data_IF_516066456972
#
_entry.id   IF_516066456972
#
_cell.length_a   1.000
_cell.length_b   1.000
_cell.length_c   1.000
_cell.angle_alpha   90.00
_cell.angle_beta   90.00
_cell.angle_gamma   90.00
#
_symmetry.space_group_name_H-M   'P 1'
#
loop_
_entity.id
_entity.type
_entity.pdbx_description
1 polymer ?
#
# COMPACT_ATOMS: atom_id res chain seq x y z
N UNK A 1 -21.90 -4.48 -8.48
CA UNK A 1 -22.74 -4.28 -9.04
C UNK A 1 -23.45 -5.23 -9.07
N UNK A 2 -24.88 -5.39 -8.83
CA UNK A 2 -25.82 -6.24 -8.85
C UNK A 2 -26.81 -6.20 -9.67
N UNK A 3 -26.82 -6.72 -11.16
CA UNK A 3 -28.16 -6.25 -11.48
C UNK A 3 -29.47 -5.99 -11.30
N UNK A 4 -30.38 -6.50 -9.86
CA UNK A 4 -30.66 -6.54 -9.57
C UNK A 4 -31.57 -5.26 -8.78
N UNK A 5 -30.65 -4.74 -8.34
CA UNK A 5 -30.61 -3.00 -7.69
C UNK A 5 -31.08 -2.08 -8.70
N UNK A 6 -30.82 -2.37 -10.05
CA UNK A 6 -30.94 -1.42 -10.74
C UNK A 6 -32.34 -1.22 -11.73
N UNK A 7 -33.60 -1.77 -11.16
CA UNK A 7 -34.63 -2.49 -11.54
C UNK A 7 -35.29 -1.38 -10.60
N UNK A 8 -35.51 -1.32 -9.35
CA UNK A 8 -35.71 -0.88 -8.24
C UNK A 8 -36.00 0.53 -8.46
N UNK A 9 -34.69 1.06 -8.43
CA UNK A 9 -34.64 2.35 -8.39
C UNK A 9 -34.96 3.25 -9.58
N UNK A 10 -35.33 2.68 -10.51
CA UNK A 10 -35.88 3.73 -11.92
C UNK A 10 -37.12 4.33 -11.63
N UNK A 11 -37.84 3.94 -10.38
CA UNK A 11 -39.19 4.62 -10.04
C UNK A 11 -38.76 5.97 -9.41
N UNK A 12 -37.26 6.30 -9.21
CA UNK A 12 -37.03 7.86 -8.63
C UNK A 12 -36.06 8.48 -9.76
N UNK A 13 -36.77 9.24 -9.96
CA UNK A 13 -35.56 10.18 -10.81
C UNK A 13 -33.94 10.72 -9.88
N UNK A 14 -33.91 10.20 -9.11
CA UNK A 14 -32.25 9.81 -8.31
C UNK A 14 -31.31 10.62 -9.17
N UNK A 15 -30.81 12.07 -8.81
CA UNK A 15 -29.58 12.58 -9.30
C UNK A 15 -28.86 11.26 -8.62
N UNK A 16 -27.74 11.43 -9.78
CA UNK A 16 -26.38 10.14 -9.36
C UNK A 16 -25.08 10.97 -9.16
N UNK A 17 -24.90 12.14 -8.54
CA UNK A 17 -24.27 13.48 -8.73
C UNK A 17 -23.56 13.41 -7.37
N UNK A 18 -24.22 13.02 -6.11
CA UNK A 18 -23.94 12.86 -4.80
C UNK A 18 -23.42 11.40 -4.30
N UNK A 19 -22.73 11.25 -3.96
CA UNK A 19 -22.55 9.90 -3.32
C UNK A 19 -22.56 9.91 -1.83
N UNK A 20 -24.16 9.21 -1.35
CA UNK A 20 -24.03 9.16 -0.06
C UNK A 20 -24.60 8.07 0.23
N UNK A 21 -23.55 6.90 0.21
CA UNK A 21 -23.79 5.04 0.88
C UNK A 21 -24.16 5.26 2.36
N UNK A 22 -25.25 4.40 1.97
CA UNK A 22 -26.26 3.81 2.98
C UNK A 22 -26.22 2.22 2.93
N UNK A 23 -25.99 1.25 3.96
CA UNK A 23 -25.91 -0.08 4.12
C UNK A 23 -27.31 -0.22 4.23
N UNK A 24 -27.93 -1.58 3.85
CA UNK A 24 -29.42 -1.82 4.14
C UNK A 24 -29.41 -2.70 5.05
N UNK A 25 -30.15 -4.28 5.48
CA UNK A 25 -30.07 -4.73 6.11
C UNK A 25 -29.86 -6.29 6.03
N UNK A 26 -29.13 -6.07 4.16
CA UNK A 26 -28.52 -7.52 3.56
C UNK A 26 -27.01 -6.92 3.48
N UNK A 27 -26.45 -6.19 4.02
CA UNK A 27 -25.27 -5.91 3.85
C UNK A 27 -24.78 -5.27 2.51
N UNK A 28 -25.90 -4.88 2.01
CA UNK A 28 -25.86 -4.17 0.37
C UNK A 28 -25.42 -2.85 0.93
N UNK A 29 -24.62 -2.25 0.06
CA UNK A 29 -24.43 -0.38 -0.03
C UNK A 29 -25.01 -0.02 -1.31
N UNK A 30 -26.23 1.04 -1.17
CA UNK A 30 -26.25 1.54 -1.96
C UNK A 30 -26.07 2.88 -2.35
N UNK A 31 -26.13 3.40 -3.87
CA UNK A 31 -25.23 4.52 -3.92
C UNK A 31 -25.96 5.97 -3.34
N UNK A 32 -27.47 5.95 -2.87
CA UNK A 32 -27.64 7.26 -2.19
C UNK A 32 -29.17 6.13 -1.87
N UNK A 33 -29.54 7.19 -0.63
CA UNK A 33 -31.23 6.89 0.28
C UNK A 33 -31.85 6.70 -1.07
N UNK A 34 -31.96 7.79 -1.94
CA UNK A 34 -33.03 7.90 -2.78
C UNK A 34 -32.66 6.16 -3.66
N UNK A 35 -31.35 5.83 -3.80
CA UNK A 35 -31.11 4.40 -4.92
C UNK A 35 -31.92 3.38 -4.17
N UNK A 36 -31.54 3.90 -3.11
CA UNK A 36 -32.36 2.23 -1.57
C UNK A 36 -34.16 2.41 -1.83
N UNK A 37 -34.85 3.80 -2.44
CA UNK A 37 -36.00 4.13 -2.59
C UNK A 37 -36.42 4.33 -1.00
N UNK A 38 -36.09 5.40 0.09
CA UNK A 38 -36.38 5.54 0.94
C UNK A 38 -36.98 6.82 1.24
N UNK A 39 -37.74 6.91 1.95
CA UNK A 39 -38.89 8.07 1.79
C UNK A 39 -38.64 9.24 3.83
N UNK A 40 -38.15 8.16 4.45
CA UNK A 40 -38.37 8.81 5.53
C UNK A 40 -37.17 8.34 5.99
N UNK A 41 -36.54 9.09 7.44
CA UNK A 41 -35.34 8.89 8.24
C UNK A 41 -35.82 9.41 9.31
N UNK A 42 -35.29 9.12 10.49
CA UNK A 42 -34.86 9.02 11.97
C UNK A 42 -33.19 8.93 12.11
N UNK A 43 -32.83 10.00 12.93
CA UNK A 43 -31.14 9.99 13.97
C UNK A 43 -31.48 9.29 14.81
N UNK A 44 -30.55 8.18 14.77
CA UNK A 44 -30.28 7.37 15.84
C UNK A 44 -28.83 6.81 15.76
N UNK A 45 -28.27 7.12 17.09
CA UNK A 45 -26.78 7.33 17.73
C UNK A 45 -25.87 7.83 16.69
N UNK A 46 -26.54 9.53 16.62
CA UNK A 46 -25.91 10.60 15.78
C UNK A 46 -26.01 9.82 14.43
N UNK A 47 -26.31 8.52 13.43
CA UNK A 47 -26.65 8.45 12.06
C UNK A 47 -27.61 8.54 11.86
N UNK A 48 -27.81 8.92 10.49
CA UNK A 48 -29.20 8.85 10.05
C UNK A 48 -29.75 7.70 9.46
N UNK A 49 -30.62 7.12 10.25
CA UNK A 49 -31.47 5.68 9.63
C UNK A 49 -32.74 6.14 8.86
N UNK A 50 -32.51 5.80 7.76
CA UNK A 50 -33.43 5.73 6.78
C UNK A 50 -34.76 4.62 6.80
N UNK A 51 -35.77 4.69 6.47
CA UNK A 51 -36.85 4.24 6.58
C UNK A 51 -37.28 3.85 5.48
N UNK A 52 -38.63 2.54 5.47
CA UNK A 52 -39.77 2.78 3.94
C UNK A 52 -38.87 2.85 2.38
N UNK A 53 -38.06 2.13 2.83
CA UNK A 53 -36.98 1.82 1.70
C UNK A 53 -37.29 0.79 0.79
N UNK A 54 -38.16 1.16 -0.46
CA UNK A 54 -38.76 0.25 -1.34
C UNK A 54 -37.49 -0.56 -2.38
N UNK A 55 -36.20 -0.77 -2.03
CA UNK A 55 -35.25 -1.46 -3.10
C UNK A 55 -34.80 -2.71 -2.04
N UNK A 56 -34.80 -2.00 -0.63
CA UNK A 56 -34.28 -3.24 0.28
C UNK A 56 -35.36 -4.60 0.55
N UNK A 57 -35.00 -5.50 0.28
CA UNK A 57 -35.97 -6.69 0.44
C UNK A 57 -35.43 -7.33 1.47
N UNK A 58 -36.68 -7.73 2.49
CA UNK A 58 -36.56 -8.26 4.06
C UNK A 58 -36.30 -9.63 3.39
N UNK A 59 -35.14 -10.37 4.13
CA UNK A 59 -34.68 -11.92 3.84
C UNK A 59 -35.81 -12.40 5.13
N UNK A 60 -36.41 -11.42 6.20
CA UNK A 60 -37.26 -11.86 7.19
C UNK A 60 -38.77 -11.22 6.93
N UNK A 61 -40.00 -12.10 6.80
CA UNK A 61 -40.95 -11.04 6.62
C UNK A 61 -40.93 -9.96 8.06
N UNK A 62 -40.00 -9.93 9.25
CA UNK A 62 -40.07 -9.05 10.65
C UNK A 62 -39.02 -7.97 10.24
N UNK A 63 -37.77 -7.84 9.19
CA UNK A 63 -37.22 -7.33 9.25
C UNK A 63 -38.00 -5.54 8.27
N UNK A 64 -37.56 -4.61 9.15
CA UNK A 64 -38.18 -3.64 8.64
C UNK A 64 -37.44 -3.14 7.52
N UNK A 65 -37.91 -2.10 6.23
CA UNK A 65 -37.43 -1.77 5.02
C UNK A 65 -36.61 -0.42 5.69
N UNK A 66 -35.32 -0.84 5.75
CA UNK A 66 -34.92 0.28 6.61
C UNK A 66 -32.92 0.14 6.07
N UNK A 67 -32.22 1.16 6.30
CA UNK A 67 -30.67 1.54 5.65
C UNK A 67 -30.24 2.43 6.64
N UNK A 68 -29.20 2.07 7.16
CA UNK A 68 -27.99 3.13 7.74
C UNK A 68 -27.35 3.97 7.04
N UNK A 69 -26.94 5.06 7.27
CA UNK A 69 -26.07 5.88 6.84
C UNK A 69 -24.52 5.45 7.29
N UNK A 70 -24.00 5.52 6.07
CA UNK A 70 -22.29 4.44 5.61
C UNK A 70 -22.51 3.41 5.39
N UNK A 71 -21.26 3.07 5.08
CA UNK A 71 -20.92 1.76 4.04
C UNK A 71 -21.28 0.98 5.47
N UNK A 72 -21.42 -0.60 5.03
CA UNK A 72 -21.76 -1.74 5.75
C UNK A 72 -20.61 -2.13 6.89
N UNK A 73 -20.58 -2.70 8.16
CA UNK A 73 -19.58 -2.67 8.86
C UNK A 73 -18.80 -4.32 8.32
N UNK A 74 -17.98 -4.58 8.05
CA UNK A 74 -16.74 -4.88 7.99
C UNK A 74 -15.73 -5.69 8.56
N UNK A 75 -15.99 -6.85 8.91
CA UNK A 75 -14.84 -7.90 10.08
C UNK A 75 -13.58 -7.66 9.39
N UNK A 76 -12.49 -7.19 10.46
CA UNK A 76 -11.76 -7.03 10.32
C UNK A 76 -10.74 -7.94 11.23
N UNK A 77 -11.05 -8.92 11.34
CA UNK A 77 -10.25 -10.02 12.01
C UNK A 77 -9.09 -10.10 11.75
N UNK A 78 -8.57 -10.11 10.63
CA UNK A 78 -7.16 -9.86 9.93
C UNK A 78 -6.55 -9.14 10.09
N UNK A 79 -7.18 -7.78 10.60
CA UNK A 79 -6.26 -6.03 10.03
C UNK A 79 -5.24 -5.97 11.42
N UNK A 80 -5.04 -6.83 12.44
CA UNK A 80 -4.29 -6.83 13.62
C UNK A 80 -2.94 -7.87 13.11
N UNK A 81 -3.23 -9.20 12.77
CA UNK A 81 -2.58 -10.45 12.13
C UNK A 81 -1.24 -9.58 11.18
N UNK A 82 -2.39 -8.90 10.04
CA UNK A 82 -1.62 -8.41 9.05
C UNK A 82 -0.48 -7.11 8.98
N UNK A 83 -0.84 -6.37 10.27
CA UNK A 83 -0.16 -5.27 10.89
C UNK A 83 0.83 -5.67 11.15
N UNK A 84 0.91 -6.76 11.92
CA UNK A 84 2.14 -6.67 12.42
C UNK A 84 3.03 -7.91 12.25
N UNK A 85 2.68 -8.91 11.23
CA UNK A 85 3.27 -9.26 9.93
C UNK A 85 4.43 -8.23 8.99
N UNK A 86 3.50 -7.19 8.63
CA UNK A 86 3.92 -6.50 7.66
C UNK A 86 5.07 -5.69 8.33
N UNK A 87 4.86 -5.19 9.92
CA UNK A 87 5.36 -4.63 10.65
C UNK A 87 7.44 -5.27 10.73
N UNK A 88 7.02 -6.76 11.48
CA UNK A 88 8.48 -7.64 11.34
C UNK A 88 8.80 -7.81 10.10
N UNK A 89 7.79 -8.07 8.79
CA UNK A 89 8.95 -7.61 7.42
C UNK A 89 9.99 -6.30 7.26
N UNK A 90 8.66 -5.43 7.34
CA UNK A 90 9.47 -4.21 7.03
C UNK A 90 11.08 -3.73 7.78
N UNK A 91 10.84 -4.66 9.54
CA UNK A 91 11.83 -4.05 10.04
C UNK A 91 13.28 -5.21 9.55
N UNK A 92 13.28 -6.73 9.37
CA UNK A 92 13.60 -7.30 8.44
C UNK A 92 13.91 -6.64 7.39
N UNK A 93 13.02 -5.88 6.39
CA UNK A 93 14.11 -5.12 5.15
C UNK A 93 14.88 -3.87 5.77
N UNK A 94 14.83 -3.17 6.86
CA UNK A 94 15.36 -2.18 7.12
C UNK A 94 16.76 -2.24 7.28
N UNK A 95 16.82 -4.11 8.42
CA UNK A 95 18.00 -4.40 8.39
C UNK A 95 19.09 -5.22 7.58
N UNK A 96 18.34 -5.25 5.93
CA UNK A 96 18.77 -5.97 4.99
C UNK A 96 19.70 -4.15 4.29
N UNK A 97 19.00 -2.96 4.37
CA UNK A 97 19.36 -1.81 3.50
C UNK A 97 20.67 -1.66 4.21
N UNK A 98 20.78 -1.62 5.82
CA UNK A 98 22.09 -1.75 6.47
C UNK A 98 23.04 -2.27 5.98
N UNK A 99 23.06 -3.79 5.64
CA UNK A 99 23.83 -5.29 5.35
C UNK A 99 24.42 -4.14 3.89
N UNK A 100 23.70 -3.66 2.97
CA UNK A 100 23.86 -3.06 1.31
C UNK A 100 24.70 -1.89 1.62
N UNK A 101 25.08 -0.90 2.59
CA UNK A 101 25.61 -0.03 2.89
C UNK A 101 26.83 -0.42 3.22
N UNK A 102 26.91 -1.26 4.27
CA UNK A 102 28.34 -1.56 4.86
C UNK A 102 28.88 -2.09 3.40
N UNK A 103 28.72 -3.12 2.52
CA UNK A 103 29.17 -4.05 1.60
C UNK A 103 29.80 -2.84 0.74
N UNK A 104 29.08 -2.04 0.28
CA UNK A 104 29.45 -0.56 -0.50
C UNK A 104 30.40 -0.02 -0.26
N UNK A 105 30.68 0.43 1.36
CA UNK A 105 31.04 1.04 2.18
C UNK A 105 33.13 0.35 1.89
N UNK A 106 32.51 -1.38 1.90
CA UNK A 106 34.20 -1.79 1.91
C UNK A 106 34.56 -2.36 0.16
N UNK A 107 33.55 -2.19 -0.50
CA UNK A 107 33.87 -2.15 -1.86
C UNK A 107 34.78 -0.69 -2.50
N UNK A 108 34.87 0.13 -1.86
CA UNK A 108 35.06 1.44 -2.11
C UNK A 108 36.47 1.83 -1.33
N UNK A 109 37.09 2.51 -2.13
CA UNK A 109 37.82 3.65 -1.21
C UNK A 109 38.23 4.71 -0.74
N UNK A 110 38.80 4.90 1.22
CA UNK A 110 37.50 5.72 1.95
C UNK A 110 37.76 7.22 1.43
N UNK A 111 38.31 7.47 0.29
CA UNK A 111 38.39 8.53 -0.04
C UNK A 111 36.79 9.07 -0.73
N UNK A 112 36.68 7.82 -1.69
CA UNK A 112 35.29 7.98 -2.54
C UNK A 112 34.11 7.41 -1.88
N UNK A 113 34.12 7.08 -0.80
CA UNK A 113 33.10 6.73 -0.03
C UNK A 113 31.80 7.56 -0.20
N UNK A 114 31.63 8.69 0.53
CA UNK A 114 30.49 9.72 0.15
C UNK A 114 30.08 9.60 -1.11
N UNK A 115 31.13 9.77 -2.37
CA UNK A 115 31.04 10.02 -3.97
C UNK A 115 29.91 8.65 -4.16
N UNK A 116 30.49 7.57 -3.54
CA UNK A 116 29.65 6.46 -3.85
C UNK A 116 28.43 6.25 -3.31
N UNK A 117 28.05 6.59 -2.03
CA UNK A 117 26.95 6.69 -1.50
C UNK A 117 25.70 7.91 -1.85
N UNK A 118 26.77 9.01 -2.31
CA UNK A 118 25.82 10.10 -3.15
C UNK A 118 25.36 9.14 -4.85
N UNK A 119 25.80 8.87 -5.19
CA UNK A 119 25.68 7.71 -6.74
C UNK A 119 24.63 6.70 -6.59
N UNK A 120 24.68 6.25 -5.34
CA UNK A 120 23.72 4.99 -4.95
C UNK A 120 22.35 5.30 -4.96
N UNK A 121 22.79 6.79 -4.27
CA UNK A 121 20.74 7.19 -3.55
C UNK A 121 20.54 7.94 -5.15
N UNK A 122 21.03 9.04 -5.53
CA UNK A 122 21.29 9.12 -7.23
C UNK A 122 20.35 8.49 -8.40
N UNK A 123 20.85 6.83 -7.97
CA UNK A 123 20.25 6.06 -9.12
C UNK A 123 19.15 5.32 -7.89
N UNK A 124 18.81 5.31 -7.07
CA UNK A 124 17.78 5.15 -6.34
C UNK A 124 16.42 5.98 -6.22
N UNK A 125 17.01 7.63 -6.67
CA UNK A 125 16.12 8.13 -6.83
C UNK A 125 15.33 8.63 -8.28
N UNK A 126 16.17 8.34 -9.28
CA UNK A 126 15.51 8.07 -10.36
C UNK A 126 14.70 6.99 -10.50
N UNK A 127 15.04 5.65 -10.18
CA UNK A 127 14.91 4.46 -10.41
C UNK A 127 13.76 3.75 -9.48
N UNK A 128 13.48 4.42 -8.13
CA UNK A 128 12.80 3.94 -7.14
C UNK A 128 11.67 5.11 -6.43
N UNK A 129 12.40 6.34 -6.19
CA UNK A 129 11.64 7.18 -5.29
C UNK A 129 10.62 8.11 -6.49
N UNK A 130 11.23 8.46 -7.83
CA UNK A 130 10.54 8.97 -8.76
C UNK A 130 8.97 7.73 -8.93
N UNK A 131 9.36 6.54 -9.80
CA UNK A 131 8.53 5.59 -10.39
C UNK A 131 7.66 5.03 -9.10
N UNK A 132 7.65 5.31 -8.03
CA UNK A 132 7.23 4.83 -6.76
C UNK A 132 5.38 5.35 -6.99
N UNK A 133 5.65 6.72 -6.54
CA UNK A 133 4.15 6.95 -5.78
C UNK A 133 3.43 6.75 -7.39
N UNK A 134 4.10 7.25 -9.06
CA UNK A 134 3.43 6.99 -10.21
C UNK A 134 3.04 5.41 -10.47
N UNK A 135 3.92 4.38 -9.98
CA UNK A 135 3.08 3.04 -10.06
C UNK A 135 2.20 2.46 -9.04
N UNK A 136 1.97 2.88 -7.84
CA UNK A 136 1.48 3.00 -6.63
C UNK A 136 -0.17 3.59 -6.62
N UNK A 137 0.39 4.95 -7.59
CA UNK A 137 -0.93 5.32 -8.09
C UNK A 137 -1.57 4.95 -9.01
N UNK A 138 -1.39 4.52 -9.86
CA UNK A 138 -1.84 3.48 -11.13
C UNK A 138 -2.35 2.16 -10.08
N UNK A 139 -1.73 1.79 -9.31
CA UNK A 139 -2.37 0.74 -8.66
C UNK A 139 -4.07 1.17 -8.05
N UNK A 140 -3.79 1.93 -7.40
CA UNK A 140 -5.23 2.59 -6.17
C UNK A 140 -6.06 3.16 -7.54
N UNK A 141 -5.64 3.74 -9.05
CA UNK A 141 -6.86 3.88 -9.78
C UNK A 141 -6.59 2.73 -10.59
N UNK A 142 -6.52 1.71 -10.31
CA UNK A 142 -7.24 0.02 -11.06
C UNK A 142 -8.05 -0.29 -9.99
N UNK A 143 -7.91 -0.38 -8.72
CA UNK A 143 -9.03 -0.60 -8.27
C UNK A 143 -10.44 0.13 -7.81
N UNK A 144 -10.17 1.54 -8.49
CA UNK A 144 -11.42 2.09 -8.55
C UNK A 144 -12.27 1.71 -8.95
N UNK A 145 -14.00 1.94 -8.48
CA UNK A 145 -15.23 1.33 -8.99
C UNK A 145 -15.89 2.38 -9.10
N UNK A 146 -15.78 3.41 -8.29
CA UNK A 146 -16.52 4.16 -8.79
C UNK A 146 -15.85 5.85 -8.42
N UNK A 147 -15.77 6.11 -10.17
CA UNK A 147 -15.21 7.86 -9.92
C UNK A 147 -16.16 9.11 -9.28
N UNK A 148 -15.77 9.77 -8.97
CA UNK A 148 -16.46 11.05 -9.05
C UNK A 148 -16.81 12.08 -10.33
N UNK A 149 -17.47 12.61 -10.80
CA UNK A 149 -17.76 12.98 -11.58
C UNK A 149 -18.18 14.42 -11.40
N UNK A 150 -17.67 15.83 -11.33
CA UNK A 150 -18.23 17.39 -11.59
C UNK A 150 -17.87 17.85 -12.66
N UNK A 151 -18.93 18.45 -12.96
CA UNK A 151 -18.93 19.39 -14.21
C UNK A 151 -17.93 18.76 -15.50
N UNK A 152 -18.21 17.35 -15.79
CA UNK A 152 -17.80 16.31 -16.83
C UNK A 152 -16.59 15.75 -16.87
N UNK A 153 -16.05 16.51 -15.47
CA UNK A 153 -14.38 16.14 -15.60
C UNK A 153 -14.43 15.04 -14.41
N UNK A 154 -13.80 14.00 -14.72
CA UNK A 154 -13.54 12.87 -13.72
C UNK A 154 -12.58 13.43 -12.53
N UNK A 155 -12.97 13.10 -10.85
CA UNK A 155 -12.25 13.83 -9.85
C UNK A 155 -11.37 12.17 -9.16
N UNK A 156 -11.64 12.20 -8.16
CA UNK A 156 -11.28 11.76 -7.46
C UNK A 156 -12.32 10.45 -7.08
N UNK A 157 -11.81 8.92 -6.75
CA UNK A 157 -12.29 8.00 -6.29
C UNK A 157 -12.89 7.59 -5.07
N UNK A 158 -14.33 7.40 -5.37
CA UNK A 158 -15.44 7.65 -4.22
C UNK A 158 -15.10 5.85 -3.09
N UNK A 159 -15.21 5.17 -4.22
CA UNK A 159 -15.09 3.08 -4.04
C UNK A 159 -14.39 2.85 -4.64
N UNK A 160 -13.82 2.12 -3.84
CA UNK A 160 -12.37 0.88 -3.89
C UNK A 160 -12.72 -0.36 -4.16
N UNK A 161 -12.73 -1.14 -5.19
CA UNK A 161 -12.23 -2.56 -4.76
C UNK A 161 -11.43 -3.13 -3.91
N UNK A 162 -11.39 -3.49 -2.45
CA UNK A 162 -10.73 -3.88 -1.38
C UNK A 162 -9.92 -5.16 -2.15
N UNK A 163 -10.37 -6.34 -2.95
CA UNK A 163 -9.86 -7.09 -3.14
C UNK A 163 -8.56 -7.34 -3.85
N UNK A 164 -9.13 -6.63 -5.36
CA UNK A 164 -8.20 -5.77 -6.23
C UNK A 164 -7.08 -5.62 -5.81
N UNK A 165 -8.05 -3.91 -4.86
CA UNK A 165 -6.67 -3.14 -4.40
C UNK A 165 -5.60 -4.21 -3.72
N UNK A 166 -5.43 -4.95 -2.89
CA UNK A 166 -5.18 -5.27 -2.31
C UNK A 166 -4.17 -7.02 -3.18
N UNK A 167 -4.26 -7.01 -4.09
CA UNK A 167 -3.61 -8.12 -4.97
C UNK A 167 -3.14 -7.14 -5.40
N UNK A 168 -3.28 -6.40 -6.17
CA UNK A 168 -2.27 -5.48 -7.15
C UNK A 168 -1.40 -4.78 -6.03
N UNK A 169 -1.27 -4.43 -5.01
CA UNK A 169 -0.31 -3.69 -4.21
C UNK A 169 0.40 -4.88 -4.04
N UNK A 170 -0.26 -5.74 -3.51
CA UNK A 170 0.67 -6.99 -2.66
C UNK A 170 1.49 -7.43 -4.00
N UNK A 171 1.23 -7.80 -5.14
CA UNK A 171 1.45 -8.70 -6.13
C UNK A 171 2.80 -7.97 -6.58
N UNK A 172 2.41 -6.46 -6.90
CA UNK A 172 3.56 -5.63 -7.88
C UNK A 172 4.81 -5.19 -6.59
N UNK A 173 4.21 -5.43 -5.33
CA UNK A 173 5.48 -5.26 -4.30
C UNK A 173 6.34 -6.59 -4.15
N UNK A 174 5.96 -7.73 -4.39
CA UNK A 174 6.32 -8.95 -4.32
C UNK A 174 7.45 -9.09 -5.67
N UNK A 175 6.75 -8.85 -6.56
CA UNK A 175 7.78 -8.79 -7.87
C UNK A 175 8.71 -7.72 -7.77
N UNK A 176 8.63 -6.48 -6.98
CA UNK A 176 9.71 -6.04 -6.99
C UNK A 176 11.10 -6.38 -6.00
N UNK A 177 10.50 -7.26 -4.70
CA UNK A 177 10.85 -7.98 -3.50
C UNK A 177 11.62 -9.22 -4.34
N UNK A 178 10.80 -10.10 -5.38
CA UNK A 178 11.77 -11.19 -5.89
C UNK A 178 12.30 -10.72 -6.43
N UNK A 179 12.65 -9.55 -7.28
CA UNK A 179 13.83 -9.21 -8.60
C UNK A 179 15.02 -8.71 -7.27
N UNK A 180 14.89 -8.14 -6.39
CA UNK A 180 15.87 -7.38 -5.27
C UNK A 180 16.64 -8.69 -4.38
N UNK A 181 15.57 -10.09 -4.12
CA UNK A 181 16.56 -11.09 -3.50
C UNK A 181 17.22 -11.78 -4.67
N UNK A 182 17.34 -11.91 -5.89
CA UNK A 182 17.84 -12.34 -6.76
C UNK A 182 18.90 -11.10 -6.83
N UNK A 183 18.87 -10.56 -6.88
CA UNK A 183 20.05 -9.31 -7.05
C UNK A 183 20.96 -9.57 -5.87
N UNK A 184 20.30 -9.19 -4.55
CA UNK A 184 21.18 -9.82 -3.31
C UNK A 184 22.11 -11.11 -3.16
N UNK A 185 21.47 -12.53 -3.75
CA UNK A 185 21.61 -13.53 -4.28
C UNK A 185 23.12 -13.74 -5.00
N UNK A 186 23.03 -12.72 -6.10
CA UNK A 186 24.08 -12.26 -7.04
C UNK A 186 25.47 -11.70 -6.18
N UNK A 187 24.81 -10.88 -5.60
CA UNK A 187 26.16 -10.19 -4.96
C UNK A 187 26.65 -11.13 -3.66
N UNK A 188 25.40 -11.78 -3.03
CA UNK A 188 26.02 -13.23 -2.07
C UNK A 188 27.37 -13.58 -2.68
N UNK A 189 26.76 -14.11 -3.84
CA UNK A 189 27.67 -15.19 -4.52
C UNK A 189 29.40 -14.72 -4.65
N UNK A 190 29.12 -13.24 -5.14
CA UNK A 190 30.09 -12.49 -6.05
C UNK A 190 31.45 -11.76 -4.40
N UNK A 191 30.60 -11.52 -3.59
CA UNK A 191 30.65 -11.48 -2.30
C UNK A 191 31.63 -12.30 -1.56
N UNK A 192 31.28 -13.71 -2.21
CA UNK A 192 32.26 -15.06 -1.69
C UNK A 192 33.77 -15.04 -2.40
N UNK A 193 33.71 -14.31 -3.65
CA UNK A 193 34.83 -14.30 -4.23
C UNK A 193 35.94 -13.03 -3.88
N UNK A 194 35.27 -12.35 -3.01
CA UNK A 194 36.17 -10.93 -2.36
C UNK A 194 37.04 -11.54 -1.33
N UNK A 195 38.43 -12.29 -1.00
CA UNK A 195 38.56 -13.14 -0.05
C UNK A 195 39.57 -11.36 0.94
N UNK A 196 39.64 -10.53 0.09
CA UNK A 196 39.89 -9.56 0.94
C UNK A 196 39.50 -8.28 1.68
N UNK A 197 38.19 -8.80 2.32
CA UNK A 197 37.19 -7.82 2.87
C UNK A 197 37.73 -7.32 4.10
N UNK A 198 39.08 -8.05 4.74
CA UNK A 198 40.50 -7.16 5.92
C UNK A 198 41.27 -6.56 5.42
N UNK A 199 41.43 -6.04 4.57
CA UNK A 199 42.97 -5.15 4.19
C UNK A 199 43.33 -4.69 5.34
N UNK A 200 43.48 -5.99 6.50
CA UNK A 200 44.59 -5.46 7.58
C UNK A 200 46.40 -5.40 6.62
N UNK A 201 46.48 -4.08 5.91
CA UNK A 201 47.65 -3.94 5.33
C UNK A 201 48.51 -4.42 6.62
N UNK A 202 49.25 -5.50 7.35
CA UNK A 202 50.44 -5.68 8.14
C UNK A 202 51.37 -4.98 6.90
N UNK A 203 51.46 -3.60 6.98
CA UNK A 203 52.86 -3.44 7.13
C UNK A 203 53.82 -3.91 7.74
N UNK A 204 54.49 -5.31 7.36
CA UNK A 204 55.68 -5.45 8.69
C UNK A 204 56.66 -4.41 9.38
N UNK A 205 56.04 -4.11 10.61
CA UNK A 205 57.19 -3.25 11.18
C UNK A 205 58.50 -4.11 11.06
N UNK A 206 58.81 -3.55 10.07
CA UNK A 206 60.67 -4.06 9.39
C UNK A 206 61.19 -2.83 9.00
N UNK A 207 62.49 -2.23 9.54
CA UNK A 207 63.31 -1.43 9.52
C UNK A 207 62.76 -0.24 10.70
N UNK A 208 62.97 -0.52 11.84
CA UNK A 208 63.28 0.06 13.29
C UNK A 208 64.43 -0.68 13.62
N UNK A 209 65.19 -1.33 13.15
CA UNK A 209 66.31 -1.68 13.45
C UNK A 209 67.55 -0.19 14.09
N UNK A 210 67.58 -0.31 15.27
CA UNK A 210 68.93 0.04 16.12
C UNK A 210 69.68 0.95 15.11
N UNK A 211 70.24 2.22 15.34
CA UNK A 211 71.46 2.87 14.77
C UNK A 211 71.49 3.41 16.18
N UNK A 212 72.10 2.91 17.10
CA UNK A 212 73.10 3.57 18.20
C UNK A 212 73.76 4.58 17.56
N UNK A 213 73.84 6.13 18.04
CA UNK A 213 75.35 6.69 17.44
C UNK A 213 75.51 7.78 18.99
N UNK A 214 75.66 7.50 20.08
CA UNK A 214 76.54 7.92 20.56
C UNK A 214 78.20 8.17 19.92
N UNK A 215 78.34 9.51 19.54
CA UNK A 215 79.41 10.44 19.35
C UNK A 215 79.17 11.90 18.97
#
# INVERSE_FOLDING_TARGET
YSPELQQCSQSCNCSNHDFHPVCDINEIVHFSPCSAGCHNYSIFENRKRFHECSCVSPIEQTANFSATSGFCPVECDMFLPYLAIVTVAKMLSATARVGNVIITLRCVDEKDKTLALGAVEFMISIFATIPYPLLYGHVINKACVLWDESCGHQGNCWLYDNTLFRQYLHSLSSGFIFLAIICDFVVFILSSKISNMYGINTKPIENLEVQDTNL
#
